data_IF_367957029682
#
_entry.id   IF_367957029682
#
_cell.length_a   1.000
_cell.length_b   1.000
_cell.length_c   1.000
_cell.angle_alpha   90.00
_cell.angle_beta   90.00
_cell.angle_gamma   90.00
#
_symmetry.space_group_name_H-M   'P 1'
#
loop_
_entity.id
_entity.type
_entity.pdbx_description
1 polymer ?
#
# COMPACT_ATOMS: atom_id res chain seq x y z
N UNK A 1 2.74 31.99 -17.79
CA UNK A 1 2.12 31.01 -18.62
C UNK A 1 1.33 29.95 -17.29
N UNK A 2 0.10 30.06 -17.77
CA UNK A 2 -0.50 29.33 -16.66
C UNK A 2 -0.32 27.98 -16.14
N UNK A 3 0.03 27.87 -14.82
CA UNK A 3 0.03 26.23 -14.16
C UNK A 3 -0.68 25.91 -13.36
N UNK A 4 -1.31 25.03 -13.32
CA UNK A 4 -2.15 24.62 -12.53
C UNK A 4 -2.04 23.52 -11.03
N UNK A 5 -2.32 24.21 -10.55
CA UNK A 5 -1.64 23.98 -8.62
C UNK A 5 -2.61 22.83 -7.99
N UNK A 6 -2.01 21.82 -7.23
CA UNK A 6 -2.90 21.50 -6.46
C UNK A 6 -2.14 21.53 -5.15
N UNK A 7 -2.80 21.10 -4.04
CA UNK A 7 -2.63 20.56 -2.90
C UNK A 7 -2.89 19.40 -2.51
N UNK A 8 -1.68 18.36 -1.87
CA UNK A 8 -1.90 17.30 -1.00
C UNK A 8 -2.55 17.73 0.15
N UNK A 9 -2.97 16.51 1.34
CA UNK A 9 -3.00 16.43 2.67
C UNK A 9 -3.92 17.53 3.16
N UNK A 10 -5.11 17.88 2.44
CA UNK A 10 -6.11 19.34 3.01
C UNK A 10 -7.16 18.77 3.67
N UNK A 11 -7.57 17.56 4.23
CA UNK A 11 -8.01 17.17 4.84
C UNK A 11 -7.54 16.13 5.77
N UNK A 12 -6.31 15.57 5.70
CA UNK A 12 -5.47 14.66 6.05
C UNK A 12 -5.68 13.05 5.68
N UNK A 13 -6.61 13.07 4.29
CA UNK A 13 -6.21 11.96 3.83
C UNK A 13 -5.16 11.22 2.50
N UNK A 14 -4.36 10.88 2.66
CA UNK A 14 -3.51 10.15 1.67
C UNK A 14 -4.21 10.27 0.16
N UNK A 15 -3.72 10.91 -0.87
CA UNK A 15 -4.40 11.08 -1.91
C UNK A 15 -5.20 11.84 -2.10
N UNK A 16 -5.73 12.74 -1.43
CA UNK A 16 -6.84 13.83 -1.38
C UNK A 16 -6.02 14.91 -2.01
N UNK A 17 -6.15 15.61 -3.53
CA UNK A 17 -5.62 16.59 -3.58
C UNK A 17 -7.19 17.94 -3.77
N UNK A 18 -6.46 18.61 -3.32
CA UNK A 18 -7.19 20.25 -3.81
C UNK A 18 -6.52 21.04 -4.86
N UNK A 19 -7.87 21.27 -5.85
CA UNK A 19 -7.27 21.98 -6.49
C UNK A 19 -7.51 23.82 -6.54
N UNK A 20 -6.12 24.47 -6.35
CA UNK A 20 -6.31 25.53 -6.19
C UNK A 20 -6.49 26.67 -7.42
N UNK A 21 -6.74 25.87 -8.46
CA UNK A 21 -6.65 26.31 -9.87
C UNK A 21 -5.69 26.78 -10.65
N UNK A 22 -5.60 27.97 -11.68
CA UNK A 22 -4.42 27.90 -12.92
C UNK A 22 -3.74 28.79 -12.33
N UNK A 23 -2.57 29.46 -11.70
CA UNK A 23 -1.87 29.93 -11.09
C UNK A 23 -0.50 30.43 -11.75
N UNK A 24 -0.07 32.09 -11.71
CA UNK A 24 1.21 32.19 -12.77
C UNK A 24 2.10 31.76 -11.69
N UNK A 25 3.22 32.16 -12.03
CA UNK A 25 4.79 31.58 -11.42
C UNK A 25 5.24 32.27 -9.62
N UNK A 26 4.62 33.88 -10.57
CA UNK A 26 4.54 34.73 -8.83
C UNK A 26 4.20 34.25 -7.70
N UNK A 27 1.98 34.15 -8.22
CA UNK A 27 1.46 33.24 -7.03
C UNK A 27 1.73 32.13 -6.41
N UNK A 28 2.40 30.82 -7.39
CA UNK A 28 2.88 30.03 -7.23
C UNK A 28 3.91 29.49 -5.59
N UNK A 29 4.92 30.68 -6.06
CA UNK A 29 5.87 30.96 -5.39
C UNK A 29 5.45 32.18 -4.51
N UNK A 30 4.31 32.83 -3.86
CA UNK A 30 4.17 32.99 -2.25
C UNK A 30 3.49 32.14 -1.93
N UNK A 31 2.30 31.08 -2.39
CA UNK A 31 1.60 29.89 -2.01
C UNK A 31 2.46 29.31 -1.18
N UNK A 32 3.45 29.03 -1.97
CA UNK A 32 4.72 27.94 -1.40
C UNK A 32 5.40 28.48 0.01
N UNK A 33 5.42 29.95 -0.44
CA UNK A 33 6.31 30.36 0.92
C UNK A 33 4.80 30.44 1.96
N UNK A 34 3.90 31.33 2.23
CA UNK A 34 2.77 30.63 2.70
C UNK A 34 2.53 29.85 3.18
N UNK A 35 2.89 28.48 2.33
CA UNK A 35 2.35 27.20 2.74
C UNK A 35 2.99 26.65 4.00
N UNK A 36 2.18 26.26 5.14
CA UNK A 36 2.73 25.74 6.84
C UNK A 36 3.01 24.53 6.63
N UNK A 37 4.22 24.30 5.77
CA UNK A 37 5.41 22.95 6.04
C UNK A 37 5.11 22.42 7.59
N UNK A 38 6.21 23.21 8.20
CA UNK A 38 5.81 22.51 9.39
C UNK A 38 4.90 22.25 10.19
N UNK A 39 3.88 22.82 10.32
CA UNK A 39 2.59 22.41 10.92
C UNK A 39 2.11 20.86 9.99
N UNK A 40 1.96 21.21 8.64
CA UNK A 40 1.58 19.86 7.90
C UNK A 40 2.49 18.29 8.39
N UNK A 41 3.90 18.59 8.18
CA UNK A 41 4.99 17.87 8.31
C UNK A 41 5.03 17.09 9.97
N UNK A 42 4.71 18.31 10.60
CA UNK A 42 4.16 17.41 12.49
C UNK A 42 2.79 16.82 12.44
N UNK A 43 2.20 17.32 11.66
CA UNK A 43 0.64 16.85 12.03
C UNK A 43 0.27 15.17 11.25
N UNK A 44 1.43 15.46 10.42
CA UNK A 44 1.30 14.16 9.56
C UNK A 44 1.61 13.34 9.99
N UNK A 45 3.37 13.60 10.97
CA UNK A 45 4.30 12.44 11.85
C UNK A 45 3.33 12.12 13.16
N UNK A 46 2.44 12.86 13.24
CA UNK A 46 1.52 12.27 14.26
C UNK A 46 0.19 11.34 13.95
N UNK A 47 0.00 11.13 12.92
CA UNK A 47 -0.69 10.74 11.96
C UNK A 47 -0.60 9.21 11.64
N UNK A 48 0.58 8.60 11.94
CA UNK A 48 1.95 7.62 11.45
C UNK A 48 1.03 6.53 10.92
N UNK A 49 0.86 6.28 10.00
CA UNK A 49 1.80 4.74 8.48
C UNK A 49 1.33 5.81 7.08
N UNK A 50 1.10 6.71 6.82
CA UNK A 50 0.81 6.82 5.06
C UNK A 50 2.69 7.62 4.92
N UNK A 51 2.92 7.05 3.45
CA UNK A 51 4.01 7.04 3.20
C UNK A 51 4.27 8.70 2.10
N UNK A 52 3.02 9.16 2.51
CA UNK A 52 3.03 10.43 1.11
C UNK A 52 2.90 12.02 2.45
N UNK A 53 4.32 12.34 2.12
CA UNK A 53 4.17 13.83 3.13
C UNK A 53 3.25 14.53 2.21
N UNK A 54 2.89 15.68 2.93
CA UNK A 54 1.97 17.07 2.08
C UNK A 54 2.86 17.79 1.24
N UNK A 55 2.25 17.37 -0.11
CA UNK A 55 2.73 18.24 -1.23
C UNK A 55 2.04 19.53 -1.95
N UNK A 56 2.80 20.15 -3.34
CA UNK A 56 2.32 20.76 -3.92
C UNK A 56 2.53 20.22 -5.43
N UNK A 57 1.60 19.63 -5.83
CA UNK A 57 1.39 19.55 -7.54
C UNK A 57 1.76 20.88 -8.39
N UNK A 58 2.35 21.40 -9.54
CA UNK A 58 2.90 21.96 -10.32
C UNK A 58 2.72 20.90 -11.81
N UNK A 59 1.51 21.35 -12.13
CA UNK A 59 1.09 20.47 -13.79
C UNK A 59 1.43 21.92 -14.96
N UNK A 60 1.98 21.42 -15.77
CA UNK A 60 1.72 22.38 -16.77
C UNK A 60 2.02 21.58 -18.34
N UNK A 61 0.72 21.47 -19.25
CA UNK A 61 1.13 20.20 -20.03
C UNK A 61 1.17 19.00 -19.70
N UNK A 62 1.87 18.80 -20.32
CA UNK A 62 2.47 17.07 -20.14
C UNK A 62 3.85 16.74 -19.09
N UNK A 63 4.20 17.84 -18.20
CA UNK A 63 4.79 17.58 -17.66
C UNK A 63 4.46 17.94 -15.78
N UNK A 64 4.72 17.08 -14.71
CA UNK A 64 3.99 17.52 -13.31
C UNK A 64 5.53 17.60 -12.55
N UNK A 65 5.66 17.87 -11.31
CA UNK A 65 6.70 18.88 -10.55
C UNK A 65 5.81 18.56 -9.24
N UNK A 66 5.97 17.83 -8.55
CA UNK A 66 5.60 17.19 -7.20
C UNK A 66 6.82 17.62 -5.63
N UNK A 67 6.33 19.00 -5.23
CA UNK A 67 7.47 19.24 -4.19
C UNK A 67 6.85 18.84 -3.05
N UNK A 68 7.31 18.28 -2.23
CA UNK A 68 6.77 17.66 -0.44
C UNK A 68 7.62 17.56 0.36
N UNK A 69 6.94 18.46 1.61
CA UNK A 69 8.43 18.64 2.45
C UNK A 69 8.36 18.03 3.77
N UNK A 70 9.36 17.91 4.51
CA UNK A 70 9.94 17.25 5.46
C UNK A 70 10.77 17.76 6.18
N UNK A 71 10.79 17.31 7.70
CA UNK A 71 11.43 17.95 9.01
C UNK A 71 12.64 18.96 8.60
N UNK A 72 12.79 20.37 8.98
CA UNK A 72 13.55 21.06 9.11
C UNK A 72 13.38 21.77 7.95
N UNK A 73 12.34 22.42 7.31
CA UNK A 73 12.39 23.28 6.07
C UNK A 73 13.16 22.83 5.07
N UNK A 74 13.51 21.67 4.52
CA UNK A 74 13.99 20.36 3.52
C UNK A 74 12.45 20.31 2.58
N UNK A 75 13.23 20.13 1.60
CA UNK A 75 11.78 20.07 0.17
C UNK A 75 12.66 18.78 -0.52
N UNK A 76 11.86 17.66 -0.74
CA UNK A 76 11.79 16.75 -2.05
C UNK A 76 10.86 17.17 -3.10
N UNK A 77 11.46 16.34 -4.84
CA UNK A 77 10.92 16.80 -5.78
C UNK A 77 10.84 16.04 -6.23
N UNK A 78 10.09 15.42 -6.71
CA UNK A 78 9.32 14.73 -7.82
C UNK A 78 9.10 15.54 -9.25
N UNK A 79 9.89 15.26 -10.71
CA UNK A 79 9.29 15.58 -12.01
C UNK A 79 9.05 14.14 -12.55
N UNK A 80 7.81 14.46 -13.30
CA UNK A 80 7.16 13.50 -13.72
C UNK A 80 6.64 14.24 -15.05
N UNK A 81 7.13 13.17 -16.36
CA UNK A 81 6.25 13.46 -17.70
C UNK A 81 5.61 12.55 -18.35
N UNK A 82 4.86 12.68 -18.47
CA UNK A 82 3.90 11.86 -19.19
C UNK A 82 3.71 11.14 -19.73
N UNK A 83 4.36 11.62 -21.45
CA UNK A 83 4.63 10.64 -22.62
C UNK A 83 5.88 9.74 -22.41
N UNK A 84 6.75 9.83 -21.47
CA UNK A 84 7.87 8.58 -21.47
C UNK A 84 7.51 7.99 -20.24
N UNK A 85 7.66 7.24 -20.30
CA UNK A 85 7.19 5.90 -19.00
C UNK A 85 8.19 6.01 -18.02
N UNK A 86 7.68 6.70 -17.14
CA UNK A 86 8.28 6.30 -15.20
C UNK A 86 9.55 6.78 -15.04
N UNK A 87 10.40 8.10 -16.14
CA UNK A 87 11.23 8.38 -14.85
C UNK A 87 10.58 9.30 -13.93
N UNK A 88 10.75 9.11 -13.07
CA UNK A 88 10.54 9.96 -11.83
C UNK A 88 11.61 10.59 -11.70
N UNK A 89 12.54 11.71 -11.38
CA UNK A 89 13.52 12.02 -11.12
C UNK A 89 13.16 12.32 -9.38
N UNK A 90 13.94 11.90 -8.62
CA UNK A 90 13.76 12.11 -7.24
C UNK A 90 14.98 13.15 -6.57
N UNK A 91 14.55 13.89 -5.89
CA UNK A 91 15.91 15.21 -5.44
C UNK A 91 15.63 15.37 -4.15
N UNK A 92 16.49 15.07 -2.79
CA UNK A 92 16.45 15.08 -1.51
C UNK A 92 17.23 16.08 -0.80
N UNK A 93 17.03 17.19 0.03
CA UNK A 93 17.76 17.80 0.60
C UNK A 93 17.35 19.24 0.06
N UNK A 94 16.26 19.75 -0.83
CA UNK A 94 16.41 20.50 -1.01
C UNK A 94 16.05 22.20 0.05
N UNK A 95 17.11 23.16 -0.31
CA UNK A 95 16.82 24.13 0.49
C UNK A 95 15.19 25.21 0.22
N UNK A 96 14.85 26.08 0.76
CA UNK A 96 13.15 26.73 -0.14
C UNK A 96 14.15 27.66 -0.79
N UNK A 97 14.89 28.10 -1.49
CA UNK A 97 15.84 29.09 -2.13
C UNK A 97 15.44 28.34 -3.59
N UNK A 98 16.18 27.30 -3.39
CA UNK A 98 16.18 26.14 -4.55
C UNK A 98 14.86 25.49 -5.23
N UNK A 99 14.05 25.53 -4.00
CA UNK A 99 12.71 25.37 -4.45
C UNK A 99 12.26 26.26 -5.24
N UNK A 100 11.74 27.31 -4.95
CA UNK A 100 11.83 28.68 -5.56
C UNK A 100 12.48 28.86 -6.92
N UNK A 101 14.00 28.51 -7.04
CA UNK A 101 14.54 28.41 -8.10
C UNK A 101 14.46 27.58 -9.08
N UNK A 102 13.64 26.27 -8.78
CA UNK A 102 13.03 25.33 -9.82
C UNK A 102 11.87 25.68 -9.89
N UNK A 103 10.71 26.24 -9.11
CA UNK A 103 9.49 26.73 -9.20
C UNK A 103 9.48 27.44 -10.57
N UNK A 104 10.44 28.96 -10.43
CA UNK A 104 10.78 29.68 -11.75
C UNK A 104 11.39 28.95 -13.12
N UNK A 105 12.22 28.16 -12.78
CA UNK A 105 13.01 27.57 -14.00
C UNK A 105 11.77 26.27 -14.85
N UNK A 106 11.04 25.65 -14.13
CA UNK A 106 9.34 24.62 -14.45
C UNK A 106 9.10 25.45 -15.78
N UNK A 107 8.34 27.00 -15.22
CA UNK A 107 7.40 27.66 -16.08
C UNK A 107 7.57 28.06 -17.42
N UNK A 108 9.61 28.40 -17.48
CA UNK A 108 10.25 28.82 -18.21
C UNK A 108 11.19 27.74 -19.28
N UNK A 109 12.14 26.70 -18.59
CA UNK A 109 13.19 25.71 -19.36
C UNK A 109 12.20 24.77 -20.00
N UNK A 110 12.50 24.26 -20.97
CA UNK A 110 12.21 23.27 -22.15
C UNK A 110 12.46 21.50 -21.08
N UNK A 111 11.86 21.10 -21.45
CA UNK A 111 11.76 19.65 -20.30
C UNK A 111 13.49 19.04 -20.35
N UNK A 112 14.13 19.12 -21.37
CA UNK A 112 15.66 18.64 -21.67
C UNK A 112 16.69 19.94 -20.50
N UNK A 113 15.74 21.20 -20.62
CA UNK A 113 16.96 22.08 -20.05
C UNK A 113 16.57 22.01 -18.41
N UNK A 114 15.37 21.46 -18.14
CA UNK A 114 14.99 21.69 -16.81
C UNK A 114 15.69 20.13 -16.20
N UNK A 115 15.80 19.17 -16.73
CA UNK A 115 16.06 17.94 -16.43
C UNK A 115 17.47 17.89 -16.19
N UNK A 116 18.29 18.81 -17.23
CA UNK A 116 19.56 18.77 -16.71
C UNK A 116 19.83 20.41 -15.78
N UNK A 117 19.13 20.71 -15.49
CA UNK A 117 19.19 21.50 -14.06
C UNK A 117 18.78 20.61 -12.99
N UNK A 118 17.58 19.69 -12.67
CA UNK A 118 17.37 18.67 -11.81
C UNK A 118 18.55 17.50 -11.47
N UNK A 119 19.30 17.52 -12.22
CA UNK A 119 20.53 16.67 -12.30
C UNK A 119 21.86 17.42 -11.55
N UNK A 120 22.00 18.30 -11.56
CA UNK A 120 23.05 19.28 -10.43
C UNK A 120 22.61 18.83 -9.33
N UNK A 121 21.88 18.37 -8.69
CA UNK A 121 21.02 17.71 -7.35
C UNK A 121 21.51 16.34 -6.93
N UNK A 122 21.79 15.92 -5.92
CA UNK A 122 22.30 14.94 -5.28
C UNK A 122 20.79 13.86 -5.54
N UNK A 123 21.36 12.72 -6.53
CA UNK A 123 19.86 11.80 -6.95
C UNK A 123 20.30 10.70 -6.00
N UNK A 124 19.56 10.33 -5.06
CA UNK A 124 19.41 8.81 -4.31
C UNK A 124 19.19 8.28 -5.48
N UNK A 125 19.74 7.61 -5.89
CA UNK A 125 19.58 6.11 -6.60
C UNK A 125 18.47 5.22 -5.87
N UNK A 126 17.39 5.25 -6.06
CA UNK A 126 16.73 4.05 -4.89
C UNK A 126 17.27 2.67 -6.35
N UNK A 127 17.76 1.93 -4.60
CA UNK A 127 18.26 0.40 -5.09
C UNK A 127 17.13 0.38 -5.94
N UNK A 128 18.24 -0.82 -6.90
CA UNK A 128 17.53 -1.83 -7.11
C UNK A 128 16.30 -2.75 -6.43
N UNK A 129 16.74 -3.02 -5.34
CA UNK A 129 15.84 -3.66 -4.51
C UNK A 129 14.76 -2.79 -4.09
N UNK A 130 14.67 -1.69 -3.98
CA UNK A 130 13.49 -0.62 -4.14
C UNK A 130 12.31 -0.65 -5.15
N UNK A 131 13.44 -0.50 -6.45
CA UNK A 131 12.80 -1.02 -7.41
C UNK A 131 12.15 -1.64 -7.72
N UNK A 132 12.64 -3.09 -7.45
CA UNK A 132 12.25 -4.62 -7.57
C UNK A 132 11.15 -4.42 -6.31
N UNK A 133 11.13 -4.34 -5.17
CA UNK A 133 10.15 -4.17 -4.08
C UNK A 133 8.85 -3.36 -4.25
N UNK A 134 9.45 -2.00 -4.99
CA UNK A 134 8.46 -1.25 -5.50
C UNK A 134 7.44 -1.56 -6.83
N UNK A 135 7.95 -1.86 -7.59
CA UNK A 135 7.32 -2.78 -8.69
C UNK A 135 6.61 -3.89 -8.32
N UNK A 136 6.76 -4.87 -7.68
CA UNK A 136 6.20 -5.56 -6.96
C UNK A 136 5.31 -5.26 -6.45
N UNK A 137 5.27 -4.35 -5.51
CA UNK A 137 4.37 -3.45 -4.54
C UNK A 137 3.03 -2.85 -5.43
N UNK A 138 3.19 -2.63 -6.67
CA UNK A 138 2.19 -2.44 -7.85
C UNK A 138 1.20 -3.69 -8.30
N UNK A 139 0.60 -4.35 -7.28
CA UNK A 139 -0.35 -5.20 -6.85
C UNK A 139 -1.30 -4.64 -7.16
N UNK A 140 -1.42 -3.17 -8.65
CA UNK A 140 -2.94 -2.80 -8.90
C UNK A 140 -2.97 -2.46 -10.23
N UNK A 141 -4.09 -4.27 -10.61
CA UNK A 141 -5.22 -3.70 -11.75
C UNK A 141 -5.91 -3.29 -10.78
N UNK A 142 -5.84 -2.02 -10.66
CA UNK A 142 -7.41 -0.80 -10.99
C UNK A 142 -8.09 -1.29 -11.94
N UNK A 143 -8.97 -1.86 -11.78
CA UNK A 143 -9.73 -1.80 -12.75
C UNK A 143 -10.75 -0.59 -12.45
N UNK A 144 -10.06 0.30 -13.08
CA UNK A 144 -11.33 1.77 -13.10
C UNK A 144 -12.04 1.32 -14.28
N UNK A 145 -13.36 1.06 -13.81
CA UNK A 145 -14.35 0.82 -14.71
C UNK A 145 -14.66 2.54 -14.63
N UNK A 146 -13.93 2.97 -15.94
CA UNK A 146 -14.46 4.38 -16.22
C UNK A 146 -15.60 4.15 -17.32
N UNK A 147 -16.79 3.83 -16.50
CA UNK A 147 -18.18 4.40 -17.14
C UNK A 147 -19.09 5.15 -15.85
N UNK A 148 -18.64 6.08 -15.30
CA UNK A 148 -20.19 7.17 -14.97
C UNK A 148 -19.18 7.28 -13.73
N UNK A 149 -19.75 8.22 -12.71
CA UNK A 149 -18.92 9.03 -11.71
C UNK A 149 -18.72 8.20 -10.65
N UNK A 150 -19.04 7.07 -10.15
CA UNK A 150 -18.78 6.20 -9.44
C UNK A 150 -17.42 5.30 -9.02
N UNK A 151 -15.88 5.75 -8.94
CA UNK A 151 -14.95 4.86 -8.09
C UNK A 151 -15.25 3.64 -7.48
N UNK A 152 -15.87 2.66 -8.15
CA UNK A 152 -15.83 1.47 -7.64
C UNK A 152 -14.59 0.55 -7.14
N UNK A 153 -13.80 0.20 -5.89
CA UNK A 153 -12.94 -0.38 -5.59
C UNK A 153 -12.99 -1.76 -5.48
N UNK A 154 -12.96 -2.46 -6.17
CA UNK A 154 -13.44 -4.05 -6.39
C UNK A 154 -11.95 -4.95 -6.09
N UNK A 155 -11.74 -5.66 -4.80
CA UNK A 155 -10.55 -6.17 -4.53
C UNK A 155 -11.08 -7.67 -4.78
N UNK A 156 -10.09 -8.66 -5.30
CA UNK A 156 -10.56 -9.79 -5.54
C UNK A 156 -8.82 -10.84 -5.27
N UNK A 157 -9.07 -12.32 -4.55
CA UNK A 157 -7.89 -12.58 -4.65
C UNK A 157 -6.90 -12.71 -5.76
N UNK A 158 -5.72 -12.41 -5.79
CA UNK A 158 -4.62 -12.19 -6.66
C UNK A 158 -3.59 -13.60 -6.84
N UNK A 159 -3.68 -14.44 -7.31
CA UNK A 159 -2.96 -15.32 -7.05
C UNK A 159 -0.93 -15.15 -7.20
N UNK A 160 -0.75 -14.26 -7.91
CA UNK A 160 0.07 -13.55 -7.96
C UNK A 160 0.76 -13.25 -6.70
N UNK A 161 -0.12 -12.39 -5.82
CA UNK A 161 0.30 -12.69 -4.35
C UNK A 161 0.39 -13.48 -3.61
N UNK A 162 -0.93 -14.76 -3.74
CA UNK A 162 -0.46 -15.66 -3.23
C UNK A 162 1.17 -16.43 -3.71
N UNK A 163 1.12 -17.28 -4.38
CA UNK A 163 2.32 -17.52 -5.01
C UNK A 163 4.02 -16.56 -4.64
N UNK A 164 3.60 -15.18 -4.86
CA UNK A 164 4.59 -14.49 -3.60
C UNK A 164 4.83 -15.05 -2.32
N UNK A 165 4.12 -14.77 -1.47
CA UNK A 165 3.77 -14.93 0.11
C UNK A 165 4.12 -16.66 0.06
N UNK A 166 3.81 -17.41 -0.68
CA UNK A 166 3.80 -19.25 -0.76
C UNK A 166 5.12 -19.30 -0.98
N UNK A 167 5.56 -18.49 -2.12
CA UNK A 167 6.58 -18.92 -2.52
C UNK A 167 7.94 -19.41 -1.98
N UNK A 168 8.19 -18.25 -1.12
CA UNK A 168 9.10 -19.02 0.25
C UNK A 168 8.98 -20.13 0.51
N UNK A 169 7.71 -20.77 1.08
CA UNK A 169 7.21 -21.98 2.02
C UNK A 169 7.62 -22.96 0.96
N UNK A 170 7.58 -22.56 -0.70
CA UNK A 170 7.96 -23.87 -1.42
C UNK A 170 9.40 -24.06 -1.48
N UNK A 171 10.07 -22.90 -1.82
CA UNK A 171 11.17 -22.92 -1.76
C UNK A 171 12.03 -23.18 -0.94
N UNK A 172 11.95 -23.09 0.50
CA UNK A 172 12.55 -24.11 1.65
C UNK A 172 12.19 -25.71 1.35
N UNK A 173 10.96 -26.18 0.75
CA UNK A 173 10.37 -27.42 0.68
C UNK A 173 10.97 -28.49 -0.56
N UNK A 174 11.85 -27.41 -1.26
CA UNK A 174 12.30 -27.64 -2.46
C UNK A 174 13.74 -27.76 -2.51
N UNK A 175 14.26 -27.02 -1.71
CA UNK A 175 15.77 -27.00 -1.39
C UNK A 175 16.43 -27.87 -0.96
N UNK A 176 16.20 -29.34 -0.24
CA UNK A 176 16.72 -30.35 0.36
C UNK A 176 17.05 -31.24 -0.95
N UNK A 177 15.46 -31.19 -1.58
CA UNK A 177 15.72 -31.55 -3.05
C UNK A 177 16.70 -31.31 -4.34
N UNK A 178 17.04 -29.56 -3.96
CA UNK A 178 18.01 -29.04 -5.13
C UNK A 178 19.41 -29.26 -4.90
N UNK A 179 19.59 -29.38 -3.46
CA UNK A 179 20.86 -30.07 -2.38
C UNK A 179 21.29 -31.23 -3.04
N UNK A 180 20.53 -32.21 -2.93
CA UNK A 180 20.74 -33.40 -3.48
C UNK A 180 20.98 -34.19 -4.64
N UNK A 181 20.27 -32.85 -5.74
CA UNK A 181 20.24 -33.50 -7.20
C UNK A 181 21.62 -32.50 -7.84
N UNK A 182 22.33 -31.60 -6.83
CA UNK A 182 23.22 -30.50 -6.91
C UNK A 182 24.75 -31.63 -6.14
N UNK A 183 24.10 -32.49 -5.42
CA UNK A 183 25.89 -33.43 -5.06
C UNK A 183 25.71 -34.65 -5.21
N UNK A 184 24.77 -35.05 -6.32
CA UNK A 184 24.00 -36.60 -6.59
C UNK A 184 24.26 -37.33 -5.92
N UNK A 185 24.46 -38.67 -5.90
CA UNK A 185 24.82 -40.10 -5.18
C UNK A 185 25.78 -40.03 -3.61
N UNK A 186 26.29 -39.34 -3.52
CA UNK A 186 27.40 -38.36 -1.96
C UNK A 186 26.50 -38.69 -1.11
N UNK A 187 25.09 -37.77 -1.43
CA UNK A 187 24.56 -37.06 -0.35
C UNK A 187 23.48 -38.19 0.69
N UNK A 188 23.98 -38.08 1.81
CA UNK A 188 23.63 -39.04 3.02
C UNK A 188 22.08 -38.68 3.35
N UNK A 189 21.74 -39.87 3.08
CA UNK A 189 19.83 -40.03 3.33
C UNK A 189 19.64 -39.74 4.56
N UNK A 190 20.27 -39.72 5.72
CA UNK A 190 19.96 -39.78 6.91
C UNK A 190 20.03 -37.71 7.34
N UNK A 191 21.18 -37.43 6.38
CA UNK A 191 21.35 -35.61 6.61
C UNK A 191 20.26 -34.86 5.23
N UNK A 192 19.95 -35.95 4.40
CA UNK A 192 18.85 -35.20 3.74
C UNK A 192 17.50 -35.60 4.44
N UNK A 193 16.97 -36.15 5.32
CA UNK A 193 16.23 -36.07 6.07
C UNK A 193 15.99 -35.40 6.80
N UNK A 194 16.93 -35.25 7.69
CA UNK A 194 17.07 -34.27 8.66
C UNK A 194 16.98 -32.69 8.00
N UNK A 195 17.63 -32.21 7.23
CA UNK A 195 17.99 -30.88 6.32
C UNK A 195 15.78 -30.71 5.88
N UNK A 196 15.53 -31.50 5.22
CA UNK A 196 13.84 -32.25 4.76
C UNK A 196 12.99 -31.92 6.23
N UNK A 197 13.12 -32.77 7.46
CA UNK A 197 12.39 -31.81 8.44
C UNK A 197 12.59 -30.21 9.02
N UNK A 198 14.27 -29.52 8.63
CA UNK A 198 14.04 -28.77 9.12
C UNK A 198 13.88 -27.77 7.94
N UNK A 199 13.63 -27.56 7.14
CA UNK A 199 12.75 -27.04 5.97
C UNK A 199 11.72 -27.18 6.16
N UNK A 200 10.82 -28.27 6.37
CA UNK A 200 9.43 -28.03 6.49
C UNK A 200 8.78 -27.49 8.03
N UNK A 201 9.82 -27.68 9.14
CA UNK A 201 9.49 -26.72 9.96
C UNK A 201 9.41 -24.99 9.85
N UNK A 202 10.39 -24.56 8.91
CA UNK A 202 10.74 -23.06 7.99
C UNK A 202 9.39 -23.12 7.28
N UNK A 203 9.02 -23.92 6.99
CA UNK A 203 7.88 -23.64 5.72
C UNK A 203 6.61 -23.66 6.39
N UNK A 204 5.88 -24.50 7.47
CA UNK A 204 4.88 -24.92 7.98
C UNK A 204 4.37 -23.44 8.58
N UNK A 205 4.35 -22.34 8.96
CA UNK A 205 3.63 -21.34 8.89
C UNK A 205 2.83 -20.60 7.89
N UNK A 206 3.96 -20.57 6.26
CA UNK A 206 3.61 -20.06 5.68
C UNK A 206 1.95 -20.84 5.13
N UNK A 207 2.96 -22.19 4.66
CA UNK A 207 1.66 -23.27 4.22
C UNK A 207 -0.07 -23.34 5.21
N UNK A 208 0.41 -23.10 6.98
CA UNK A 208 -0.55 -22.73 7.31
C UNK A 208 -1.46 -21.59 7.01
N UNK A 209 -1.34 -20.27 6.86
CA UNK A 209 -1.20 -19.12 6.76
C UNK A 209 -2.47 -19.08 5.24
N UNK A 210 -1.41 -19.81 4.60
CA UNK A 210 -2.00 -19.93 2.98
C UNK A 210 -3.39 -20.92 3.15
N UNK A 211 -3.23 -21.96 3.59
CA UNK A 211 -4.35 -23.05 4.19
C UNK A 211 -5.51 -22.03 4.66
N UNK A 212 -5.43 -21.45 5.36
CA UNK A 212 -6.57 -20.66 6.25
C UNK A 212 -6.60 -19.36 5.71
N UNK A 213 -6.17 -18.87 4.44
CA UNK A 213 -6.58 -18.18 3.46
C UNK A 213 -7.55 -18.44 2.85
N UNK A 214 -7.54 -19.75 2.16
CA UNK A 214 -8.21 -20.16 1.29
C UNK A 214 -9.92 -20.42 1.47
N UNK A 215 -9.40 -21.55 2.88
CA UNK A 215 -10.83 -21.30 3.61
C UNK A 215 -11.12 -20.28 4.15
N UNK A 216 -11.07 -19.03 4.34
CA UNK A 216 -11.72 -18.10 4.93
C UNK A 216 -12.41 -17.19 3.53
N UNK A 217 -10.98 -16.76 3.05
CA UNK A 217 -11.10 -15.69 1.90
C UNK A 217 -10.89 -16.17 0.52
N UNK A 218 -10.89 -17.71 0.24
CA UNK A 218 -10.21 -18.10 -1.32
C UNK A 218 -11.61 -17.62 -2.13
N UNK A 219 -12.88 -17.64 -1.90
CA UNK A 219 -13.97 -16.98 -2.75
C UNK A 219 -14.24 -15.65 -2.46
N UNK A 220 -14.29 -15.19 -1.28
CA UNK A 220 -14.33 -13.74 -1.15
C UNK A 220 -13.79 -12.75 -1.78
N UNK A 221 -15.09 -11.63 -2.15
CA UNK A 221 -14.66 -10.49 -3.08
C UNK A 221 -15.70 -9.43 -1.84
N UNK A 222 -14.60 -8.37 -2.25
CA UNK A 222 -15.23 -7.18 -1.14
C UNK A 222 -15.05 -6.05 -2.53
N UNK A 223 -16.07 -5.37 -2.48
CA UNK A 223 -16.50 -3.73 -3.24
C UNK A 223 -17.04 -3.19 -1.96
N UNK A 224 -15.63 -2.12 -2.47
CA UNK A 224 -15.75 -0.49 -1.65
C UNK A 224 -16.34 0.40 -3.41
N UNK A 225 -17.29 1.10 -2.38
CA UNK A 225 -17.98 2.36 -2.85
C UNK A 225 -16.84 3.68 -2.68
N UNK A 226 -16.28 4.35 -3.16
CA UNK A 226 -15.66 5.47 -2.62
C UNK A 226 -17.02 6.61 -2.39
N UNK A 227 -16.91 7.48 -1.32
CA UNK A 227 -18.20 8.13 -0.48
C UNK A 227 -19.12 7.35 0.05
N UNK A 228 -19.33 5.97 -0.30
CA UNK A 228 -20.41 5.54 0.53
C UNK A 228 -19.87 4.95 2.16
N UNK A 229 -21.01 4.53 2.77
CA UNK A 229 -20.72 4.40 3.66
C UNK A 229 -21.10 2.86 4.36
N UNK A 230 -20.91 2.20 3.16
CA UNK A 230 -21.35 0.80 3.03
C UNK A 230 -20.00 -0.19 1.84
N UNK A 231 -20.25 -1.60 2.13
CA UNK A 231 -19.48 -1.74 1.54
C UNK A 231 -20.26 -3.46 1.28
N UNK A 232 -19.57 -4.11 -0.20
CA UNK A 232 -20.77 -5.39 -0.25
C UNK A 232 -19.28 -6.27 -0.31
N UNK A 233 -19.73 -7.52 0.60
CA UNK A 233 -19.06 -9.20 0.68
C UNK A 233 -19.61 -10.01 -0.41
N UNK A 234 -19.16 -10.65 -1.03
CA UNK A 234 -19.63 -11.66 -2.20
C UNK A 234 -18.61 -13.09 -2.02
N UNK A 235 -19.44 -13.70 -1.63
CA UNK A 235 -18.83 -15.33 -1.42
C UNK A 235 -20.05 -15.77 -1.99
N UNK A 236 -18.94 -16.64 -2.63
CA UNK A 236 -20.34 -17.04 -4.25
C UNK A 236 -21.24 -16.28 -4.95
N UNK A 237 -22.14 -17.19 -4.58
CA UNK A 237 -23.60 -16.42 -5.50
C UNK A 237 -24.13 -15.47 -3.91
N UNK A 238 -23.31 -15.54 -2.87
CA UNK A 238 -24.21 -15.02 -1.78
C UNK A 238 -23.26 -13.16 -1.24
N UNK A 239 -23.98 -12.33 -2.00
CA UNK A 239 -24.01 -11.00 -1.30
C UNK A 239 -24.17 -10.90 -0.02
N UNK A 240 -23.77 -10.07 0.83
CA UNK A 240 -24.01 -9.41 2.00
C UNK A 240 -23.49 -8.09 2.60
N UNK A 241 -24.51 -7.09 2.84
CA UNK A 241 -23.85 -5.93 2.77
C UNK A 241 -23.53 -5.41 4.21
N UNK A 242 -23.10 -4.49 4.40
CA UNK A 242 -22.17 -4.07 5.83
C UNK A 242 -22.00 -2.58 5.45
N UNK A 243 -22.53 -2.10 6.59
CA UNK A 243 -22.52 -0.55 6.55
C UNK A 243 -21.10 -0.44 7.75
N UNK A 244 -20.67 0.54 7.45
CA UNK A 244 -19.25 1.27 7.86
C UNK A 244 -19.25 1.51 9.56
N UNK A 245 -20.40 2.24 9.76
CA UNK A 245 -20.84 2.38 10.95
C UNK A 245 -20.84 1.46 11.97
N UNK A 246 -20.98 0.27 11.44
CA UNK A 246 -21.45 -0.74 12.14
C UNK A 246 -20.49 -1.66 13.01
N UNK A 247 -19.24 -0.71 12.19
CA UNK A 247 -17.86 -1.32 12.67
C UNK A 247 -17.32 -0.63 13.66
N UNK A 248 -17.16 -1.26 15.17
CA UNK A 248 -17.11 -1.19 16.21
C UNK A 248 -15.82 -1.15 16.67
N UNK A 249 -14.92 -2.00 16.27
CA UNK A 249 -13.33 -2.56 16.55
C UNK A 249 -12.89 -3.21 15.13
N UNK A 250 -11.84 -2.69 14.75
CA UNK A 250 -10.46 -3.56 13.97
C UNK A 250 -9.49 -3.99 14.90
N UNK A 251 -9.39 -5.85 14.47
CA UNK A 251 -8.31 -6.15 15.19
C UNK A 251 -7.23 -6.29 14.48
N UNK A 252 -5.91 -6.00 14.00
CA UNK A 252 -4.97 -6.14 13.54
C UNK A 252 -3.87 -7.42 13.93
N UNK A 253 -4.21 -8.57 13.22
CA UNK A 253 -2.97 -9.05 13.73
C UNK A 253 -1.96 -9.34 12.83
N UNK A 254 -0.65 -9.47 13.31
CA UNK A 254 0.54 -9.17 12.35
C UNK A 254 1.41 -10.57 13.06
N UNK A 255 2.85 -10.50 12.30
CA UNK A 255 3.40 -11.68 12.76
C UNK A 255 4.49 -10.83 13.89
N UNK A 256 4.79 -10.90 14.84
CA UNK A 256 5.76 -10.88 15.66
C UNK A 256 7.04 -10.62 15.18
N UNK A 257 7.65 -11.74 14.26
CA UNK A 257 9.27 -12.30 14.08
C UNK A 257 8.99 -11.17 12.61
N UNK A 258 10.18 -10.46 12.59
CA UNK A 258 10.73 -9.63 11.56
C UNK A 258 11.46 -9.97 10.90
N UNK A 259 11.96 -11.44 11.06
CA UNK A 259 12.87 -11.86 9.65
C UNK A 259 12.57 -12.90 9.38
N UNK A 260 11.21 -13.52 9.71
CA UNK A 260 10.72 -14.71 9.33
C UNK A 260 10.22 -14.35 7.59
N UNK A 261 9.81 -15.55 6.62
CA UNK A 261 9.36 -15.54 5.86
C UNK A 261 8.13 -15.31 5.50
N UNK A 262 7.24 -15.48 6.62
CA UNK A 262 5.68 -14.85 6.90
C UNK A 262 5.41 -13.58 7.70
N UNK A 263 6.83 -12.92 7.49
CA UNK A 263 6.70 -11.73 8.17
C UNK A 263 5.72 -10.67 7.71
N UNK A 264 5.23 -10.73 6.63
CA UNK A 264 4.66 -10.19 5.88
C UNK A 264 3.27 -10.13 5.34
N UNK A 265 2.65 -11.16 6.37
CA UNK A 265 1.34 -11.68 6.55
C UNK A 265 0.54 -11.14 7.59
N UNK A 266 -0.44 -10.44 7.44
CA UNK A 266 -1.78 -9.55 8.54
C UNK A 266 -2.77 -9.96 7.91
N UNK A 267 -3.83 -9.96 8.84
CA UNK A 267 -4.88 -10.42 9.13
C UNK A 267 -6.12 -9.44 9.77
N UNK A 268 -6.47 -8.81 9.28
CA UNK A 268 -7.72 -7.88 10.09
C UNK A 268 -8.85 -8.48 10.05
N UNK A 269 -9.61 -8.07 11.29
CA UNK A 269 -10.46 -8.81 11.73
C UNK A 269 -12.11 -7.38 11.73
N UNK A 270 -12.90 -7.16 11.40
CA UNK A 270 -13.48 -6.33 11.47
C UNK A 270 -14.84 -6.54 12.23
N UNK A 271 -14.78 -6.18 13.84
CA UNK A 271 -15.91 -6.87 14.59
C UNK A 271 -16.94 -5.38 14.35
N UNK A 272 -18.27 -6.44 14.04
CA UNK A 272 -19.31 -5.34 13.38
C UNK A 272 -20.44 -5.24 15.12
N UNK A 273 -21.10 -4.62 15.04
CA UNK A 273 -22.01 -4.45 16.38
C UNK A 273 -23.35 -5.27 16.86
N UNK A 274 -23.54 -6.04 15.70
CA UNK A 274 -24.61 -7.26 15.99
C UNK A 274 -23.22 -8.56 16.25
N UNK A 275 -21.77 -8.33 16.71
CA UNK A 275 -21.24 -9.57 17.20
C UNK A 275 -20.41 -10.31 15.43
N UNK A 276 -21.19 -9.97 14.51
CA UNK A 276 -20.37 -10.64 13.19
C UNK A 276 -18.98 -10.30 13.21
N UNK A 277 -18.31 -10.80 12.97
CA UNK A 277 -16.73 -10.77 12.42
C UNK A 277 -16.30 -10.48 11.18
N UNK A 278 -15.76 -10.31 10.53
CA UNK A 278 -15.02 -10.83 9.47
C UNK A 278 -13.98 -10.47 8.69
N UNK A 279 -12.93 -11.51 8.54
CA UNK A 279 -11.79 -11.51 8.84
C UNK A 279 -11.11 -11.63 7.18
N UNK A 280 -10.03 -10.57 7.04
CA UNK A 280 -10.04 -10.25 5.97
C UNK A 280 -8.21 -10.54 6.33
N UNK A 281 -7.30 -11.47 4.93
CA UNK A 281 -6.24 -11.26 4.74
C UNK A 281 -5.61 -10.54 3.83
N UNK A 282 -4.50 -9.77 4.47
CA UNK A 282 -4.02 -8.75 3.18
C UNK A 282 -3.36 -9.44 2.60
N UNK A 283 -3.68 -10.78 1.63
CA UNK A 283 -3.71 -11.60 0.77
C UNK A 283 -4.47 -10.64 -0.33
N UNK A 284 -5.80 -10.72 0.49
CA UNK A 284 -7.32 -10.27 -0.04
C UNK A 284 -7.00 -8.91 -0.69
N UNK A 285 -6.62 -7.57 0.44
CA UNK A 285 -7.04 -6.32 0.72
C UNK A 285 -6.05 -6.15 1.03
N UNK A 286 -4.69 -5.04 0.53
CA UNK A 286 -3.53 -4.57 1.26
C UNK A 286 -4.30 -3.75 2.87
N UNK A 287 -3.31 -3.99 4.04
CA UNK A 287 -3.86 -3.28 4.85
C UNK A 287 -3.69 -2.06 4.70
N UNK A 288 -3.30 -1.24 4.14
CA UNK A 288 -2.91 0.40 3.60
C UNK A 288 -3.95 0.65 3.19
N UNK A 289 -5.15 -0.43 2.00
CA UNK A 289 -5.79 -0.20 1.03
C UNK A 289 -7.25 -0.06 2.17
N UNK A 290 -7.37 -0.76 3.09
CA UNK A 290 -8.02 -1.49 3.43
C UNK A 290 -8.19 -0.10 5.00
N UNK A 291 -7.44 0.57 5.37
CA UNK A 291 -7.37 1.92 6.07
C UNK A 291 -7.90 2.96 5.64
N UNK A 292 -7.92 2.80 4.39
CA UNK A 292 -8.04 4.23 3.24
C UNK A 292 -9.82 4.19 3.69
N UNK A 293 -10.54 3.02 3.66
CA UNK A 293 -11.69 2.93 3.90
C UNK A 293 -12.32 2.58 5.13
N UNK A 294 -11.71 2.46 5.95
CA UNK A 294 -11.65 2.73 7.52
C UNK A 294 -11.57 3.14 8.48
N UNK A 295 -10.29 4.28 8.28
CA UNK A 295 -9.93 5.15 9.30
C UNK A 295 -10.14 5.68 10.61
N UNK A 296 -11.62 5.61 10.10
CA UNK A 296 -12.64 6.15 11.33
C UNK A 296 -12.65 5.31 12.43
N UNK A 297 -12.36 3.81 12.28
CA UNK A 297 -12.72 2.99 13.01
C UNK A 297 -11.41 2.65 14.19
N UNK A 298 -11.09 2.69 15.54
CA UNK A 298 -9.99 2.39 16.56
C UNK A 298 -9.52 0.64 15.70
N UNK A 299 -8.54 0.96 15.76
CA UNK A 299 -7.78 -0.43 15.60
C UNK A 299 -6.94 -0.55 16.46
N UNK A 300 -7.10 -2.24 17.04
CA UNK A 300 -5.85 -2.48 18.00
C UNK A 300 -4.77 -3.84 17.10
N UNK A 301 -3.91 -3.46 17.26
CA UNK A 301 -2.30 -4.44 16.82
C UNK A 301 -2.35 -5.61 17.47
N UNK A 302 -2.37 -6.66 16.97
CA UNK A 302 -2.25 -8.03 17.98
C UNK A 302 -0.54 -8.43 17.39
N UNK A 303 0.28 -8.57 18.11
CA UNK A 303 1.41 -9.33 17.47
C UNK A 303 1.17 -10.54 18.37
N UNK A 304 1.26 -11.94 17.29
CA UNK A 304 1.52 -13.21 17.12
C UNK A 304 2.43 -14.26 16.67
N UNK A 305 2.90 -15.12 16.67
CA UNK A 305 3.84 -15.97 15.95
C UNK A 305 3.39 -16.35 14.70
N UNK A 306 2.20 -16.55 14.77
CA UNK A 306 1.56 -17.15 13.22
C UNK A 306 0.17 -16.16 13.20
N UNK A 307 -0.03 -15.19 11.89
CA UNK A 307 -1.21 -14.86 11.79
C UNK A 307 -2.65 -15.35 11.64
N UNK A 308 -3.43 -15.89 12.48
CA UNK A 308 -4.81 -16.74 12.68
C UNK A 308 -4.41 -18.11 13.75
N UNK A 309 -3.59 -17.76 14.44
CA UNK A 309 -3.75 -18.86 15.60
C UNK A 309 -4.48 -18.76 16.85
N UNK A 310 -5.56 -18.12 16.49
CA UNK A 310 -6.78 -18.03 17.45
C UNK A 310 -7.80 -19.05 16.84
N UNK A 311 -7.99 -19.68 18.14
CA UNK A 311 -9.07 -20.91 18.37
C UNK A 311 -10.48 -20.28 18.17
N UNK A 312 -10.91 -19.84 16.89
CA UNK A 312 -12.08 -19.64 16.70
C UNK A 312 -13.15 -20.58 17.30
N UNK A 313 -13.87 -20.28 18.29
CA UNK A 313 -15.08 -20.44 18.91
C UNK A 313 -15.94 -20.16 17.43
N UNK A 314 -16.02 -21.19 16.74
CA UNK A 314 -17.11 -20.68 15.64
C UNK A 314 -18.70 -20.32 16.15
N UNK A 315 -19.09 -18.97 15.97
CA UNK A 315 -20.24 -18.48 16.19
C UNK A 315 -20.99 -18.49 14.99
N UNK A 316 -21.28 -19.80 14.63
CA UNK A 316 -22.16 -19.71 13.71
C UNK A 316 -23.51 -18.74 13.30
N UNK A 317 -23.25 -17.84 12.89
CA UNK A 317 -24.56 -17.11 12.49
C UNK A 317 -25.46 -18.04 11.70
N UNK A 318 -26.17 -18.29 11.83
CA UNK A 318 -27.29 -18.36 11.28
C UNK A 318 -27.68 -17.87 11.62
N UNK A 319 -27.91 -16.96 9.60
CA UNK A 319 -28.73 -15.75 9.26
C UNK A 319 -30.26 -15.97 9.68
N UNK A 320 -30.81 -14.92 10.25
CA UNK A 320 -32.18 -14.79 10.36
C UNK A 320 -32.97 -15.51 8.80
N UNK A 321 -33.52 -16.38 8.93
CA UNK A 321 -33.99 -17.22 7.77
C UNK A 321 -35.26 -15.84 7.74
N UNK A 322 -35.21 -15.02 6.39
CA UNK A 322 -36.26 -14.44 6.22
C UNK A 322 -37.56 -15.41 5.66
N UNK A 323 -38.46 -15.51 7.06
CA UNK A 323 -40.12 -15.98 6.25
C UNK A 323 -40.85 -14.36 5.80
N UNK A 324 -41.02 -15.36 4.79
CA UNK A 324 -42.00 -14.13 3.36
C UNK A 324 -43.55 -14.91 3.95
#
# INVERSE_FOLDING_TARGET
MSIILRRQFVNYEPDEYELLGSKQTSEIKSIFEQYPWEEQVAKHLELVESHAFPSLNLEQGNRELVISGYISDRFSIQFLYKNFINKSKLVYDLTNDEVLDLIEKFSLESTIDFLRNLNKFKTIETTFLQKVFGAFGRGKKKIHSTNGRNDESKYEFSTKRLIYMFGWSLLYLLMPLAIDIMVGNKFNLSVFLILQGFCFLLALPGIIISINHFKRNGKLKLHFQKGENRFITIIGDKKQLFDKKDIVKVFRYVSNSNNSPWNGYEYSVLQFNNGVELWLSNILIKSEDLDKHISFVDMELKKQWIPMLKYTVVNRVDGPTSHN
#
